data_IF_402600476004
#
_entry.id   IF_402600476004
#
_cell.length_a   1.000
_cell.length_b   1.000
_cell.length_c   1.000
_cell.angle_alpha   90.00
_cell.angle_beta   90.00
_cell.angle_gamma   90.00
#
_symmetry.space_group_name_H-M   'P 1'
#
loop_
_entity.id
_entity.type
_entity.pdbx_description
1 polymer ?
#
# COMPACT_ATOMS: atom_id res chain seq x y z
N UNK A 1 -19.55 -9.36 -38.74
CA UNK A 1 -17.90 -10.17 -38.51
C UNK A 1 -17.33 -9.52 -37.16
N UNK A 2 -17.70 -10.16 -35.99
CA UNK A 2 -16.89 -9.32 -34.41
C UNK A 2 -15.88 -10.43 -34.15
N UNK A 3 -14.44 -10.47 -34.62
CA UNK A 3 -13.36 -10.65 -33.90
C UNK A 3 -12.54 -10.12 -32.77
N UNK A 4 -13.00 -8.80 -32.43
CA UNK A 4 -11.91 -7.78 -31.99
C UNK A 4 -12.29 -8.78 -30.17
N UNK A 5 -13.62 -8.93 -29.87
CA UNK A 5 -13.69 -8.83 -28.39
C UNK A 5 -12.71 -10.55 -27.66
N UNK A 6 -12.86 -11.04 -28.69
CA UNK A 6 -12.39 -12.33 -28.06
C UNK A 6 -11.15 -12.50 -27.51
N UNK A 7 -10.37 -10.91 -27.54
CA UNK A 7 -8.89 -11.39 -26.92
C UNK A 7 -8.60 -10.61 -25.55
N UNK A 8 -9.77 -9.97 -25.37
CA UNK A 8 -9.95 -9.31 -23.56
C UNK A 8 -10.25 -10.39 -22.47
N UNK A 9 -11.08 -11.38 -23.31
CA UNK A 9 -11.42 -12.65 -22.30
C UNK A 9 -10.74 -13.31 -21.88
N UNK A 10 -9.62 -14.14 -23.07
CA UNK A 10 -8.77 -14.62 -22.89
C UNK A 10 -7.62 -14.80 -21.71
N UNK A 11 -7.14 -13.56 -21.47
CA UNK A 11 -6.11 -13.06 -20.69
C UNK A 11 -6.50 -12.80 -19.24
N UNK A 12 -7.85 -13.01 -18.74
CA UNK A 12 -8.32 -13.11 -17.61
C UNK A 12 -7.93 -14.48 -16.76
N UNK A 13 -7.28 -16.10 -17.34
CA UNK A 13 -7.65 -17.17 -17.29
C UNK A 13 -5.87 -17.90 -17.25
N UNK A 14 -5.11 -16.33 -17.07
CA UNK A 14 -3.73 -17.28 -16.94
C UNK A 14 -2.71 -16.48 -16.12
N UNK A 15 -2.82 -16.38 -14.89
CA UNK A 15 -1.79 -15.97 -14.10
C UNK A 15 -2.78 -16.70 -12.89
N UNK A 16 -3.25 -18.31 -12.80
CA UNK A 16 -2.77 -19.29 -11.65
C UNK A 16 -1.32 -19.51 -10.80
N UNK A 17 -0.89 -18.19 -10.39
CA UNK A 17 0.08 -18.35 -9.69
C UNK A 17 -0.22 -18.16 -8.02
N UNK A 18 -1.19 -18.58 -7.89
CA UNK A 18 -1.37 -18.93 -6.38
C UNK A 18 0.01 -19.65 -5.87
N UNK A 19 0.45 -18.79 -4.67
CA UNK A 19 2.00 -19.20 -3.63
C UNK A 19 2.67 -18.28 -3.68
N UNK A 20 3.21 -17.07 -4.31
CA UNK A 20 4.09 -16.36 -3.48
C UNK A 20 3.52 -15.26 -2.74
N UNK A 21 2.44 -14.44 -2.11
CA UNK A 21 2.20 -13.49 -1.24
C UNK A 21 1.78 -15.00 -0.18
N UNK A 22 3.03 -15.42 0.65
CA UNK A 22 2.91 -16.10 1.71
C UNK A 22 3.40 -15.26 3.38
N UNK A 23 3.77 -14.29 2.50
CA UNK A 23 4.64 -13.25 3.63
C UNK A 23 3.51 -12.09 3.80
N UNK A 24 3.24 -12.57 5.25
CA UNK A 24 1.98 -11.25 5.44
C UNK A 24 3.25 -10.04 4.89
N UNK A 25 2.47 -8.25 4.69
CA UNK A 25 2.95 -7.54 3.69
C UNK A 25 3.49 -6.88 5.31
N UNK A 26 3.26 -6.93 6.38
CA UNK A 26 2.96 -6.34 7.61
C UNK A 26 3.00 -8.01 8.49
N UNK A 27 4.01 -7.55 9.77
CA UNK A 27 4.53 -8.70 10.68
C UNK A 27 3.48 -9.09 11.54
N UNK A 28 2.61 -7.13 11.86
CA UNK A 28 1.44 -7.29 13.01
C UNK A 28 0.40 -7.10 11.87
N UNK A 29 -0.79 -7.81 11.71
CA UNK A 29 -2.62 -6.72 11.24
C UNK A 29 -2.54 -6.09 11.57
N UNK A 30 -2.73 -4.87 10.57
CA UNK A 30 -3.01 -3.50 10.80
C UNK A 30 -4.28 -3.06 11.47
N UNK A 31 -4.89 -3.84 11.67
CA UNK A 31 -6.50 -4.38 12.55
C UNK A 31 -5.86 -4.07 14.12
N UNK A 32 -4.76 -4.34 14.31
CA UNK A 32 -4.53 -4.43 16.21
C UNK A 32 -3.72 -3.73 16.60
N UNK A 33 -3.64 -2.92 15.77
CA UNK A 33 -2.50 -1.61 15.74
C UNK A 33 -3.45 -0.49 16.42
N UNK A 34 -2.81 0.15 17.01
CA UNK A 34 -3.40 2.14 17.35
C UNK A 34 -2.98 2.58 15.64
N UNK A 35 -4.30 3.97 16.64
CA UNK A 35 -3.97 4.86 15.55
C UNK A 35 -2.39 5.57 15.47
N UNK A 36 -1.98 5.83 16.74
CA UNK A 36 -0.87 6.29 16.80
C UNK A 36 0.21 5.22 16.11
N UNK A 37 -0.41 4.16 16.59
CA UNK A 37 1.04 3.36 15.19
C UNK A 37 1.16 2.51 14.06
N UNK A 38 -0.34 3.18 13.49
CA UNK A 38 -0.54 3.39 12.07
C UNK A 38 0.09 4.71 11.40
N UNK A 39 0.18 5.66 12.30
CA UNK A 39 0.39 7.19 11.95
C UNK A 39 2.01 6.73 11.96
N UNK A 40 2.59 6.08 13.17
CA UNK A 40 4.64 6.29 12.75
C UNK A 40 4.64 5.09 12.19
N UNK A 41 3.79 4.09 11.71
CA UNK A 41 4.18 3.44 10.64
C UNK A 41 4.07 3.73 9.16
N UNK A 42 3.02 4.60 8.85
CA UNK A 42 2.88 5.75 7.45
C UNK A 42 3.97 6.58 7.24
N UNK A 43 4.66 7.29 8.37
CA UNK A 43 6.01 7.83 8.46
C UNK A 43 6.95 6.96 8.05
N UNK A 44 7.07 6.16 8.58
CA UNK A 44 8.44 4.87 8.42
C UNK A 44 8.12 5.06 6.73
N UNK A 45 7.54 4.05 6.30
CA UNK A 45 6.67 4.22 5.22
C UNK A 45 6.79 5.29 4.03
N UNK A 46 6.72 6.27 4.83
CA UNK A 46 6.47 7.38 3.80
C UNK A 46 8.51 7.55 3.48
N UNK A 47 9.36 7.86 4.34
CA UNK A 47 10.52 7.78 4.48
C UNK A 47 11.26 6.92 3.52
N UNK A 48 11.15 5.37 3.85
CA UNK A 48 11.40 4.28 2.84
C UNK A 48 10.93 4.69 1.21
N UNK A 49 9.75 5.14 1.16
CA UNK A 49 9.11 5.03 -0.21
C UNK A 49 10.14 6.39 -1.01
N UNK A 50 10.66 7.60 -0.09
CA UNK A 50 11.29 8.83 -0.56
C UNK A 50 12.39 8.84 -0.84
N UNK A 51 13.33 7.56 -0.17
CA UNK A 51 14.45 6.90 -0.21
C UNK A 51 14.89 6.19 -1.30
N UNK A 52 13.61 5.07 -1.71
CA UNK A 52 13.59 4.37 -3.04
C UNK A 52 13.37 5.41 -4.27
N UNK A 53 12.89 6.18 -4.19
CA UNK A 53 13.14 7.29 -5.38
C UNK A 53 14.05 8.08 -5.66
N UNK A 54 15.14 9.10 -4.52
CA UNK A 54 16.35 8.94 -4.48
C UNK A 54 17.05 8.38 -5.07
N UNK A 55 16.95 6.76 -5.02
CA UNK A 55 18.12 5.66 -5.14
C UNK A 55 17.88 5.45 -6.33
N UNK A 56 16.29 5.62 -6.70
CA UNK A 56 16.10 5.55 -8.36
C UNK A 56 16.84 6.45 -9.18
N UNK A 57 16.45 7.65 -9.04
CA UNK A 57 17.09 8.75 -9.65
C UNK A 57 18.76 8.78 -9.87
N UNK A 58 19.57 8.75 -8.93
CA UNK A 58 21.13 8.45 -8.72
C UNK A 58 21.33 6.98 -9.62
N UNK A 59 20.49 6.31 -9.44
CA UNK A 59 20.93 5.40 -10.45
C UNK A 59 20.79 5.14 -11.96
N UNK A 60 19.79 5.92 -12.09
CA UNK A 60 19.39 6.45 -13.49
C UNK A 60 20.69 7.39 -13.64
N UNK A 61 21.22 8.32 -12.91
CA UNK A 61 21.96 9.50 -13.16
C UNK A 61 23.63 8.58 -13.37
N UNK A 62 23.73 7.41 -12.51
CA UNK A 62 24.68 6.94 -13.11
C UNK A 62 24.99 5.37 -13.96
N UNK A 63 23.90 5.25 -14.98
CA UNK A 63 23.67 4.60 -15.98
C UNK A 63 23.70 3.21 -15.63
N UNK A 64 23.08 2.65 -13.91
CA UNK A 64 22.81 1.62 -13.36
C UNK A 64 21.29 1.39 -13.75
N UNK A 65 21.14 0.31 -14.63
CA UNK A 65 19.30 -0.03 -15.30
C UNK A 65 18.81 -1.05 -14.27
N UNK A 66 19.79 -1.96 -13.57
CA UNK A 66 19.45 -2.75 -12.68
C UNK A 66 19.07 -2.61 -11.39
N UNK A 67 19.88 -1.12 -11.09
CA UNK A 67 19.81 -0.63 -9.77
C UNK A 67 18.49 0.35 -9.33
N UNK A 68 18.23 0.89 -10.64
CA UNK A 68 16.92 1.71 -10.66
C UNK A 68 16.06 0.63 -11.03
N UNK A 69 15.82 -0.26 -11.42
CA UNK A 69 14.73 -1.49 -11.75
C UNK A 69 14.41 -1.13 -10.27
N UNK A 70 15.75 -1.88 -9.33
CA UNK A 70 15.33 -2.67 -8.58
C UNK A 70 14.79 -1.51 -6.96
N UNK A 71 15.11 -0.10 -7.06
CA UNK A 71 14.60 0.91 -6.40
C UNK A 71 13.46 1.24 -6.69
N UNK A 72 12.37 0.89 -8.22
CA UNK A 72 11.60 0.78 -8.63
C UNK A 72 10.42 -0.06 -7.92
N UNK A 73 11.21 -1.29 -8.00
CA UNK A 73 10.19 -2.30 -7.33
C UNK A 73 10.03 -2.08 -5.67
N UNK A 74 11.35 -1.24 -5.10
CA UNK A 74 11.11 -1.13 -4.00
C UNK A 74 10.07 0.08 -3.49
N UNK A 75 9.92 1.11 -4.22
CA UNK A 75 9.07 2.27 -4.13
C UNK A 75 7.78 1.96 -4.33
N UNK A 76 7.32 1.13 -5.11
CA UNK A 76 5.95 0.47 -5.76
C UNK A 76 5.64 -0.42 -4.53
N UNK A 77 6.63 -0.84 -4.27
CA UNK A 77 6.26 -1.92 -2.88
C UNK A 77 5.48 -1.00 -1.70
N UNK A 78 6.94 0.08 -0.97
CA UNK A 78 6.33 0.81 -0.21
C UNK A 78 4.99 1.84 -0.13
N UNK A 79 4.88 2.09 -2.01
CA UNK A 79 2.99 2.52 -2.25
C UNK A 79 2.33 1.67 -1.74
N UNK A 80 2.23 0.53 -1.81
CA UNK A 80 1.51 -0.53 -1.48
C UNK A 80 0.93 -0.84 -0.34
N UNK A 81 2.17 -0.55 0.45
CA UNK A 81 1.89 -0.57 1.56
C UNK A 81 1.46 0.97 2.55
N UNK A 82 1.58 1.92 1.73
CA UNK A 82 0.87 3.19 1.91
C UNK A 82 -0.22 2.67 2.34
N UNK A 83 -0.82 2.53 1.39
CA UNK A 83 -1.97 2.83 0.23
C UNK A 83 -3.38 2.08 1.45
N UNK A 84 -2.65 0.96 1.77
CA UNK A 84 -3.07 0.05 3.26
C UNK A 84 -3.30 0.59 4.64
N UNK A 85 -2.27 1.11 4.83
CA UNK A 85 -2.42 2.44 6.04
C UNK A 85 -3.49 2.97 5.89
N UNK A 86 -3.43 4.47 4.90
CA UNK A 86 -4.12 5.12 4.46
C UNK A 86 -5.32 4.84 4.73
N UNK A 87 -6.06 3.54 3.78
CA UNK A 87 -7.23 3.01 4.28
C UNK A 87 -7.68 2.73 5.08
N UNK A 88 -6.77 1.91 5.93
CA UNK A 88 -6.43 1.44 7.61
C UNK A 88 -7.20 2.81 8.43
N UNK A 89 -6.78 3.68 8.42
CA UNK A 89 -6.66 5.25 8.65
C UNK A 89 -7.97 5.79 8.46
N UNK A 90 -8.42 6.23 7.28
CA UNK A 90 -10.27 6.38 6.43
C UNK A 90 -10.79 5.43 7.17
N UNK A 91 -10.56 4.01 7.45
CA UNK A 91 -11.70 3.49 8.14
C UNK A 91 -11.83 3.93 9.54
N UNK A 92 -10.96 3.92 9.76
CA UNK A 92 -10.63 4.23 11.79
C UNK A 92 -10.97 5.67 12.14
N UNK A 93 -10.96 6.56 11.18
CA UNK A 93 -11.25 8.31 11.39
C UNK A 93 -12.35 8.42 11.63
N UNK A 94 -13.57 8.18 10.36
CA UNK A 94 -15.24 7.82 11.07
C UNK A 94 -15.80 7.51 11.99
N UNK A 95 -15.33 6.57 12.41
CA UNK A 95 -15.79 5.46 13.66
C UNK A 95 -15.42 6.09 15.19
N UNK A 96 -14.27 6.79 15.03
CA UNK A 96 -13.97 8.12 16.27
C UNK A 96 -15.01 9.14 16.67
N UNK A 97 -15.19 9.87 15.37
CA UNK A 97 -16.13 11.20 14.85
C UNK A 97 -17.82 10.25 15.37
N UNK A 98 -18.28 9.54 14.83
CA UNK A 98 -19.45 8.59 15.90
C UNK A 98 -18.87 8.34 17.26
N UNK A 99 -18.49 7.80 17.67
CA UNK A 99 -18.51 7.50 19.00
C UNK A 99 -18.51 8.49 19.64
N UNK A 100 -17.70 9.66 19.51
CA UNK A 100 -17.11 10.65 20.17
C UNK A 100 -18.84 11.86 20.29
N UNK A 101 -19.39 11.64 19.15
CA UNK A 101 -20.96 12.19 18.85
C UNK A 101 -21.61 11.58 20.19
N UNK A 102 -21.73 10.57 19.91
CA UNK A 102 -22.71 8.84 20.87
C UNK A 102 -22.26 9.79 22.64
N UNK A 103 -20.84 9.63 22.39
CA UNK A 103 -20.53 9.94 24.34
C UNK A 103 -21.05 11.35 24.30
N UNK A 104 -20.57 12.04 23.92
CA UNK A 104 -21.65 13.45 24.35
C UNK A 104 -22.87 13.62 24.28
N UNK A 105 -23.72 13.18 23.48
CA UNK A 105 -25.48 12.52 23.79
C UNK A 105 -25.57 12.00 25.31
N UNK A 106 -24.68 11.02 25.82
CA UNK A 106 -25.15 10.61 27.05
C UNK A 106 -24.57 11.43 28.39
N UNK A 107 -24.15 12.64 28.05
CA UNK A 107 -23.70 13.30 29.09
C UNK A 107 -24.31 14.58 29.33
N UNK A 108 -25.38 14.88 28.49
CA UNK A 108 -26.90 15.76 28.52
C UNK A 108 -28.49 15.34 28.89
#
# INVERSE_FOLDING_TARGET
>A
MPHFLRRIASSFTRSSETNQLKTPIFDTPLTDQTIEDLETLRREILTQYNKAIDQKEMAKQNYLPAAAKLAHHQARSQHLKLNLVERELYQRLPLIAKVVKKAKSFHL
#
